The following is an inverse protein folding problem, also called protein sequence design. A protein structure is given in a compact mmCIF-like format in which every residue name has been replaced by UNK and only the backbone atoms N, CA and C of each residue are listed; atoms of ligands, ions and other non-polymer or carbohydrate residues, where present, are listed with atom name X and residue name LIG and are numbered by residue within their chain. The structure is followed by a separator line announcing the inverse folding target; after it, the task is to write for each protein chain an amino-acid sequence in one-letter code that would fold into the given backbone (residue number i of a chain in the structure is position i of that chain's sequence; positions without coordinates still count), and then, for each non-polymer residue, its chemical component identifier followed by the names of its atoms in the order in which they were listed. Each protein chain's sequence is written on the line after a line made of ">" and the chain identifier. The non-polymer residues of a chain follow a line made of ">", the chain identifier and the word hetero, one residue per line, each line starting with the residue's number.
data_IF_490955011011
#
_entry.id   IF_490955011011
#
_cell.length_a   1.000
_cell.length_b   1.000
_cell.length_c   1.000
_cell.angle_alpha   90.00
_cell.angle_beta   90.00
_cell.angle_gamma   90.00
#
_symmetry.space_group_name_H-M   'P 1'
#
loop_
_entity.id
_entity.type
_entity.pdbx_description
1 polymer ?
#
# COMPACT_ATOMS: atom_id res chain seq x y z
N UNK A 1 -6.25 -14.64 -28.94
CA UNK A 1 -5.87 -15.55 -27.85
C UNK A 1 -5.21 -15.47 -27.20
N UNK A 2 -3.88 -14.45 -27.22
CA UNK A 2 -2.88 -14.66 -26.11
C UNK A 2 -3.84 -13.50 -25.22
N UNK A 3 -4.21 -12.96 -25.31
CA UNK A 3 -5.30 -11.63 -24.45
C UNK A 3 -6.11 -12.47 -23.14
N UNK A 4 -6.87 -13.51 -23.92
CA UNK A 4 -7.79 -14.64 -22.89
C UNK A 4 -6.58 -14.89 -21.59
N UNK A 5 -5.58 -15.44 -22.27
CA UNK A 5 -4.80 -16.42 -21.42
C UNK A 5 -4.09 -15.47 -20.52
N UNK A 6 -3.55 -14.28 -21.00
CA UNK A 6 -2.93 -12.93 -19.69
C UNK A 6 -3.81 -12.91 -18.70
N UNK A 7 -5.33 -12.33 -19.18
CA UNK A 7 -6.24 -11.99 -18.45
C UNK A 7 -6.47 -13.26 -16.99
N UNK A 8 -7.10 -14.51 -17.48
CA UNK A 8 -6.84 -15.41 -16.57
C UNK A 8 -5.60 -15.72 -15.72
N UNK A 9 -4.16 -15.71 -15.89
CA UNK A 9 -3.17 -15.74 -15.35
C UNK A 9 -2.66 -14.77 -14.40
N UNK A 10 -3.44 -13.09 -14.67
CA UNK A 10 -3.54 -12.36 -13.99
C UNK A 10 -4.59 -12.42 -12.87
N UNK A 11 -5.69 -12.56 -13.09
CA UNK A 11 -6.84 -13.10 -12.34
C UNK A 11 -5.98 -13.79 -11.31
N UNK A 12 -5.48 -14.80 -11.64
CA UNK A 12 -5.08 -15.93 -10.83
C UNK A 12 -3.65 -15.66 -9.57
N UNK A 13 -2.71 -14.93 -10.46
CA UNK A 13 -2.03 -14.45 -9.41
C UNK A 13 -2.54 -13.06 -8.45
N UNK A 14 -3.43 -12.22 -9.04
CA UNK A 14 -4.02 -11.22 -8.00
C UNK A 14 -4.67 -11.85 -6.62
N UNK A 15 -5.72 -12.79 -7.44
CA UNK A 15 -6.33 -13.49 -6.13
C UNK A 15 -5.42 -14.57 -5.33
N UNK A 16 -4.21 -15.43 -6.03
CA UNK A 16 -3.80 -15.78 -4.93
C UNK A 16 -2.70 -14.98 -4.03
N UNK A 17 -2.21 -14.11 -4.47
CA UNK A 17 -1.50 -12.87 -4.17
C UNK A 17 -2.65 -11.73 -2.77
N UNK A 18 -3.80 -11.85 -2.61
CA UNK A 18 -4.68 -11.42 -2.08
C UNK A 18 -4.66 -12.74 -0.54
N UNK A 19 -4.83 -13.99 -1.11
CA UNK A 19 -5.35 -15.27 -0.28
C UNK A 19 -3.50 -15.01 0.63
N UNK A 20 -2.34 -14.80 0.10
CA UNK A 20 -1.47 -14.97 0.49
C UNK A 20 -1.43 -13.72 1.72
N UNK A 21 -1.42 -12.85 1.27
CA UNK A 21 -1.60 -11.46 2.45
C UNK A 21 -3.18 -11.54 3.50
N UNK A 22 -3.81 -12.64 3.29
CA UNK A 22 -4.59 -13.02 4.39
C UNK A 22 -3.79 -13.72 5.10
N UNK A 23 -3.40 -14.82 4.70
CA UNK A 23 -2.71 -16.13 5.38
C UNK A 23 -1.04 -15.52 5.97
N UNK A 24 -0.38 -13.90 5.52
CA UNK A 24 0.32 -14.07 6.13
C UNK A 24 1.94 -14.33 5.60
N UNK A 25 1.48 -14.85 4.43
CA UNK A 25 3.10 -15.11 3.28
C UNK A 25 3.03 -13.94 2.83
N UNK A 26 3.95 -13.29 3.03
CA UNK A 26 4.27 -11.88 2.52
C UNK A 26 4.79 -11.97 1.45
N UNK A 27 6.31 -13.07 1.82
CA UNK A 27 6.95 -13.84 0.66
C UNK A 27 6.43 -14.04 -0.91
N UNK A 28 5.34 -15.16 -0.09
CA UNK A 28 4.28 -15.70 -1.13
C UNK A 28 3.66 -14.52 -1.86
N UNK A 29 3.20 -13.64 -1.12
CA UNK A 29 2.39 -12.72 -1.28
C UNK A 29 3.08 -11.43 -2.72
N UNK A 30 4.47 -11.60 -2.30
CA UNK A 30 5.41 -10.75 -3.17
C UNK A 30 5.91 -11.24 -4.48
N UNK A 31 5.82 -12.68 -4.42
CA UNK A 31 6.36 -13.53 -5.78
C UNK A 31 5.18 -13.12 -6.53
N UNK A 32 3.95 -13.86 -6.58
CA UNK A 32 2.84 -13.80 -6.89
C UNK A 32 2.11 -12.35 -7.54
N UNK A 33 1.97 -11.52 -6.63
CA UNK A 33 2.05 -10.17 -7.11
C UNK A 33 3.13 -9.18 -8.08
N UNK A 34 4.10 -9.92 -7.69
CA UNK A 34 5.19 -9.39 -8.74
C UNK A 34 4.95 -10.12 -10.41
N UNK A 35 4.19 -11.01 -10.51
CA UNK A 35 4.31 -11.91 -11.77
C UNK A 35 2.70 -11.07 -12.28
N UNK A 36 1.87 -10.88 -11.39
CA UNK A 36 0.51 -10.00 -11.66
C UNK A 36 0.64 -8.47 -11.99
N UNK A 37 2.21 -7.70 -11.66
CA UNK A 37 2.39 -6.35 -11.91
C UNK A 37 2.73 -6.64 -13.27
N UNK A 38 3.96 -7.71 -13.84
CA UNK A 38 4.09 -7.68 -15.35
C UNK A 38 3.07 -8.13 -16.22
N UNK A 39 2.05 -8.35 -15.74
CA UNK A 39 1.15 -8.45 -17.00
C UNK A 39 0.07 -6.94 -16.93
N UNK A 40 -0.34 -6.50 -15.17
CA UNK A 40 -0.38 -5.11 -15.61
C UNK A 40 0.31 -4.29 -14.99
N UNK A 41 0.68 -3.41 -15.11
CA UNK A 41 1.98 -2.81 -15.00
C UNK A 41 0.98 -1.36 -14.58
N UNK A 42 -0.30 -1.16 -14.61
CA UNK A 42 -0.81 0.14 -14.52
C UNK A 42 -1.73 0.04 -13.49
N UNK A 43 -1.90 -0.64 -12.68
CA UNK A 43 -2.70 -1.24 -11.55
C UNK A 43 -2.29 -0.90 -10.23
N UNK A 44 -3.02 -0.13 -9.51
CA UNK A 44 -2.51 1.20 -8.36
C UNK A 44 -2.75 -0.30 -7.47
N UNK A 45 -3.76 -1.27 -7.26
CA UNK A 45 -4.03 -1.63 -6.30
C UNK A 45 -3.22 -3.15 -6.17
N UNK A 46 -2.69 -3.12 -7.40
CA UNK A 46 -1.25 -4.62 -7.14
C UNK A 46 0.11 -3.77 -6.23
N UNK A 47 0.00 -2.44 -6.73
CA UNK A 47 1.30 -1.75 -6.08
C UNK A 47 1.11 -1.13 -5.23
N UNK A 48 -0.08 -1.10 -4.42
CA UNK A 48 -0.37 -1.00 -3.45
C UNK A 48 -0.24 -2.12 -2.34
N UNK A 49 -0.88 -3.44 -2.52
CA UNK A 49 -0.58 -4.74 -1.87
C UNK A 49 0.67 -4.99 -2.34
N UNK A 50 1.72 -4.87 -2.97
CA UNK A 50 3.10 -5.54 -2.99
C UNK A 50 4.08 -4.44 -2.06
N UNK A 51 3.47 -2.80 -1.79
CA UNK A 51 3.71 -2.34 -0.60
C UNK A 51 4.00 -2.58 0.82
N UNK A 52 2.40 -3.31 1.07
CA UNK A 52 1.92 -3.68 2.11
C UNK A 52 2.94 -5.29 2.60
N UNK A 53 3.07 -5.86 1.72
CA UNK A 53 4.00 -7.16 1.63
C UNK A 53 5.20 -6.83 1.82
N UNK A 54 6.01 -6.02 1.07
CA UNK A 54 7.32 -5.33 1.58
C UNK A 54 7.50 -5.03 2.85
N UNK A 55 6.39 -4.27 3.44
CA UNK A 55 6.19 -3.15 4.87
C UNK A 55 5.95 -4.02 6.17
N UNK A 56 5.53 -4.89 6.11
CA UNK A 56 5.12 -6.67 6.66
C UNK A 56 6.51 -7.23 6.92
N UNK A 57 7.19 -7.48 5.75
CA UNK A 57 8.49 -8.06 5.42
C UNK A 57 9.71 -7.08 6.00
N UNK A 58 9.70 -5.66 6.82
CA UNK A 58 9.88 -4.82 7.14
C UNK A 58 10.93 -4.25 6.32
N UNK A 59 10.69 -4.36 5.02
CA UNK A 59 11.69 -3.90 3.48
C UNK A 59 10.57 -2.39 3.40
N UNK A 60 11.63 -2.14 4.02
CA UNK A 60 10.40 -0.07 4.18
C UNK A 60 10.69 0.65 2.67
N UNK A 61 11.87 0.50 2.73
CA UNK A 61 12.22 1.19 1.46
C UNK A 61 11.62 0.70 0.04
N UNK A 62 11.82 -0.57 -0.21
CA UNK A 62 10.29 -1.09 -1.29
C UNK A 62 9.19 -0.98 -1.14
N UNK A 63 8.54 -1.04 -0.37
CA UNK A 63 7.28 -0.74 0.21
C UNK A 63 6.99 1.19 -0.13
N UNK A 64 7.94 1.72 0.30
CA UNK A 64 7.94 2.92 -0.23
C UNK A 64 7.61 3.48 -1.38
N UNK A 65 8.25 2.66 -2.39
CA UNK A 65 8.63 2.39 -3.68
C UNK A 65 7.20 2.28 -4.33
N UNK A 66 6.59 1.18 -4.00
CA UNK A 66 5.64 0.40 -4.40
C UNK A 66 4.17 1.09 -4.25
N UNK A 67 3.93 1.64 -2.90
CA UNK A 67 3.34 2.88 -2.35
C UNK A 67 2.97 4.03 -3.11
N UNK A 68 4.04 4.66 -3.64
CA UNK A 68 4.74 6.12 -4.46
C UNK A 68 3.79 5.56 -5.78
N UNK A 69 4.38 4.78 -6.02
CA UNK A 69 3.76 3.93 -7.58
C UNK A 69 2.09 3.60 -7.36
N UNK A 70 1.79 3.21 -6.84
CA UNK A 70 0.14 3.04 -6.67
C UNK A 70 -0.60 4.66 -6.93
N UNK A 71 0.15 5.76 -6.15
CA UNK A 71 -0.34 7.01 -5.98
C UNK A 71 -0.17 7.80 -7.42
N UNK A 72 0.98 7.09 -8.18
CA UNK A 72 0.94 7.86 -9.29
C UNK A 72 0.26 7.35 -10.24
N UNK A 73 -0.06 5.94 -10.10
CA UNK A 73 -0.95 5.48 -11.13
C UNK A 73 -2.83 5.72 -10.84
N UNK A 74 -2.49 6.15 -9.18
CA UNK A 74 -3.82 6.69 -8.61
C UNK A 74 -4.06 7.44 -7.89
N UNK A 75 -3.43 8.97 -7.54
CA UNK A 75 -3.35 9.82 -6.56
C UNK A 75 -4.66 9.81 -5.80
N UNK A 76 -5.65 9.60 -5.87
CA UNK A 76 -6.72 9.63 -5.23
C UNK A 76 -6.53 7.85 -4.27
N UNK A 77 -5.61 7.15 -4.39
CA UNK A 77 -5.90 6.06 -3.46
C UNK A 77 -5.85 5.68 -2.25
N UNK A 78 -6.97 5.95 -1.43
CA UNK A 78 -7.35 5.52 -0.11
C UNK A 78 -5.92 4.82 0.38
N UNK A 79 -5.83 4.00 0.24
CA UNK A 79 -5.31 2.59 0.97
C UNK A 79 -3.95 3.06 0.67
N UNK A 80 -3.12 3.56 -0.20
CA UNK A 80 -1.54 3.94 -0.15
C UNK A 80 -1.71 5.33 0.47
N UNK A 81 -2.32 6.16 0.47
CA UNK A 81 -1.88 7.02 1.13
C UNK A 81 -1.94 7.20 2.89
N UNK A 82 -3.14 6.06 3.16
CA UNK A 82 -2.52 5.77 4.63
C UNK A 82 -1.22 4.49 5.02
N UNK A 83 -1.12 3.82 3.85
CA UNK A 83 -0.20 2.96 4.03
C UNK A 83 1.21 3.91 4.06
N UNK A 84 1.29 4.64 2.76
CA UNK A 84 2.45 5.64 2.85
C UNK A 84 2.83 6.50 4.30
N UNK A 85 1.58 6.94 4.66
CA UNK A 85 2.01 7.54 5.53
C UNK A 85 2.16 6.99 6.64
N UNK A 86 2.05 5.55 7.04
CA UNK A 86 2.17 4.76 8.23
C UNK A 86 3.84 4.69 7.97
N UNK A 87 4.18 4.26 6.78
CA UNK A 87 5.73 4.04 6.22
C UNK A 87 6.40 4.78 6.71
N UNK A 88 6.30 5.99 6.23
CA UNK A 88 7.32 7.34 6.87
C UNK A 88 7.41 7.46 8.39
N UNK A 89 6.18 7.35 8.93
CA UNK A 89 6.08 6.91 10.58
C UNK A 89 7.12 6.10 10.92
N UNK A 90 7.62 4.99 10.39
CA UNK A 90 8.37 3.86 10.84
C UNK A 90 9.73 4.42 10.94
N UNK A 91 10.04 5.38 9.35
CA UNK A 91 10.98 5.78 9.06
C UNK A 91 11.43 7.36 9.84
N UNK A 92 10.25 7.60 10.65
CA UNK A 92 10.33 8.96 11.48
C UNK A 92 10.36 10.39 10.78
N UNK A 93 9.83 9.96 9.68
CA UNK A 93 9.63 11.77 8.69
C UNK A 93 8.30 12.02 9.21
N UNK A 94 7.63 12.69 9.88
CA UNK A 94 6.34 13.30 10.56
C UNK A 94 5.96 14.14 9.18
N UNK A 95 6.63 14.52 8.85
CA UNK A 95 6.18 15.79 8.13
C UNK A 95 5.55 15.42 6.82
N UNK A 96 6.26 14.06 6.34
CA UNK A 96 5.70 13.26 4.96
C UNK A 96 4.58 12.38 5.64
N UNK A 97 4.58 12.02 6.25
CA UNK A 97 3.94 11.48 7.29
C UNK A 97 2.08 12.35 6.80
N UNK A 98 2.37 13.51 7.55
CA UNK A 98 1.09 14.46 7.87
C UNK A 98 0.35 15.03 6.35
N UNK A 99 1.63 14.82 5.52
CA UNK A 99 1.40 15.51 4.12
C UNK A 99 0.23 14.26 3.30
N UNK A 100 0.42 12.48 3.90
CA UNK A 100 -0.29 11.90 3.45
C UNK A 100 -1.61 12.06 3.66
N UNK A 101 -1.41 12.22 5.25
CA UNK A 101 -2.99 12.82 6.13
C UNK A 101 -3.69 13.64 5.58
N UNK A 102 -3.00 14.80 5.13
CA UNK A 102 -3.89 16.29 4.05
C UNK A 102 -4.29 15.44 3.26
N UNK A 103 -3.47 14.95 2.46
CA UNK A 103 -4.10 13.97 1.17
C UNK A 103 -5.82 13.61 1.59
N UNK A 104 -5.75 12.05 2.74
CA UNK A 104 -6.82 12.01 3.17
C UNK A 104 -8.30 13.07 3.55
N UNK A 105 -7.50 13.98 4.23
CA UNK A 105 -8.81 14.89 4.30
C UNK A 105 -9.46 15.49 3.24
N UNK A 106 -8.67 15.55 2.13
CA UNK A 106 -8.90 16.36 1.06
C UNK A 106 -10.15 15.21 0.22
N UNK A 107 -9.64 13.95 0.34
CA UNK A 107 -9.77 13.15 -0.62
C UNK A 107 -11.52 12.19 0.18
N UNK A 108 -11.28 12.00 1.31
CA UNK A 108 -12.26 11.78 2.14
C UNK A 108 -13.46 12.51 3.00
N UNK A 109 -14.00 13.26 2.35
CA UNK A 109 -15.30 14.41 2.84
C UNK A 109 -16.01 14.04 4.06
N UNK A 110 -16.33 12.82 4.06
CA UNK A 110 -16.73 12.04 5.26
C UNK A 110 -15.55 11.53 5.81
N UNK A 111 -15.19 11.20 7.25
CA UNK A 111 -14.27 10.45 7.36
C UNK A 111 -14.30 9.31 6.68
N UNK A 112 -13.32 8.56 6.88
CA UNK A 112 -13.30 7.21 6.15
C UNK A 112 -12.02 6.10 6.82
N UNK A 113 -12.22 4.72 6.70
CA UNK A 113 -11.71 4.28 7.61
C UNK A 113 -9.81 4.24 7.59
N UNK A 114 -9.11 5.05 6.48
CA UNK A 114 -7.87 5.43 6.12
C UNK A 114 -7.40 6.71 6.75
N UNK A 115 -8.23 7.02 6.67
CA UNK A 115 -7.81 8.23 7.48
C UNK A 115 -7.92 8.29 9.20
N UNK A 116 -8.91 8.02 9.53
CA UNK A 116 -8.68 7.73 11.21
C UNK A 116 -7.60 6.56 11.96
N UNK A 117 -7.51 5.78 10.77
CA UNK A 117 -6.06 5.14 10.80
C UNK A 117 -4.52 5.84 10.94
N UNK A 118 -4.64 6.33 10.09
CA UNK A 118 -3.64 7.14 9.91
C UNK A 118 -3.65 8.69 11.23
N UNK A 119 -4.63 8.93 11.57
CA UNK A 119 -4.67 9.86 12.53
C UNK A 119 -4.32 9.39 13.57
N UNK A 120 -4.95 7.67 14.11
CA UNK A 120 -4.69 7.03 14.78
C UNK A 120 -2.82 6.55 14.85
N UNK A 121 -2.20 6.43 13.93
CA UNK A 121 -0.96 6.40 13.70
C UNK A 121 -0.20 7.54 14.15
N UNK A 122 0.05 8.69 13.45
CA UNK A 122 0.36 9.72 13.85
C UNK A 122 0.43 10.13 15.47
N UNK A 123 -1.29 9.86 16.68
CA UNK A 123 -1.14 10.37 17.18
C UNK A 123 -0.48 9.37 18.23
N UNK A 124 -0.19 7.82 17.67
CA UNK A 124 0.94 7.07 19.19
C UNK A 124 2.26 7.49 18.26
N UNK A 125 2.38 7.82 17.32
CA UNK A 125 3.84 8.23 17.25
C UNK A 125 4.10 9.57 17.75
N UNK A 126 3.14 10.96 17.94
CA UNK A 126 3.13 11.46 19.11
C UNK A 126 3.81 10.76 20.06
N UNK A 127 3.18 10.45 21.11
CA UNK A 127 2.99 9.82 22.44
C UNK A 127 4.34 9.01 22.64
N UNK A 128 4.43 8.10 21.60
CA UNK A 128 5.83 7.59 21.65
C UNK A 128 7.12 8.39 21.50
N UNK A 129 7.15 9.35 20.80
CA UNK A 129 8.02 10.62 20.90
C UNK A 129 8.55 11.18 22.12
N UNK A 130 7.37 11.52 22.68
CA UNK A 130 7.19 11.97 23.68
C UNK A 130 8.05 11.57 25.04
N UNK A 131 8.54 10.46 25.01
CA UNK A 131 9.22 9.30 25.71
C UNK A 131 10.81 9.46 26.27
#
# INVERSE_FOLDING_TARGET
>A
MGETADWAALDLDFSAGKRALVAGDWNGAVNVLTSAALRDARNAEIQNYLGYAYHRLRQIGPAIRHYQQALVLNPRHRSAHEHLGEAYLVQGDLMKAEEHFSALEQICLIPCDEYDDLRQAIAKFHRVAKR
#
